data_IF_872055900964
#
_entry.id   IF_872055900964
#
_cell.length_a   1.000
_cell.length_b   1.000
_cell.length_c   1.000
_cell.angle_alpha   90.00
_cell.angle_beta   90.00
_cell.angle_gamma   90.00
#
_symmetry.space_group_name_H-M   'P 1'
#
loop_
_entity.id
_entity.type
_entity.pdbx_description
1 polymer ?
#
# COMPACT_ATOMS: atom_id res chain seq x y z
N UNK A 1 -44.82 10.27 18.71
CA UNK A 1 -45.94 9.70 17.93
C UNK A 1 -45.30 9.35 16.30
N UNK A 2 -45.54 8.25 16.54
CA UNK A 2 -45.63 7.17 15.09
C UNK A 2 -46.59 7.92 14.06
N UNK A 3 -46.27 8.06 12.83
CA UNK A 3 -46.89 8.24 11.80
C UNK A 3 -48.25 7.03 11.70
N UNK A 4 -47.72 5.98 11.98
CA UNK A 4 -49.08 4.95 11.66
C UNK A 4 -50.03 4.95 13.28
N UNK A 5 -49.60 5.66 14.47
CA UNK A 5 -50.40 6.22 16.21
C UNK A 5 -51.25 7.36 15.21
N UNK A 6 -50.82 8.20 14.52
CA UNK A 6 -51.93 9.45 13.70
C UNK A 6 -52.49 8.94 12.76
N UNK A 7 -52.75 8.11 11.78
CA UNK A 7 -53.42 7.43 11.30
C UNK A 7 -54.72 6.61 11.26
N UNK A 8 -54.61 5.61 12.90
CA UNK A 8 -55.37 4.63 13.29
C UNK A 8 -56.86 5.75 13.32
N UNK A 9 -57.52 6.58 13.40
CA UNK A 9 -58.69 7.45 13.60
C UNK A 9 -59.13 7.19 12.19
N UNK A 10 -58.24 6.99 11.43
CA UNK A 10 -58.82 7.25 10.04
C UNK A 10 -59.17 5.81 8.81
N UNK A 11 -58.43 4.44 9.94
CA UNK A 11 -58.74 3.27 9.38
C UNK A 11 -57.34 2.76 8.56
N UNK A 12 -56.20 3.81 8.15
CA UNK A 12 -55.19 3.76 7.44
C UNK A 12 -54.07 3.54 8.21
N UNK A 13 -53.39 2.13 7.93
CA UNK A 13 -52.44 0.82 8.12
C UNK A 13 -51.28 1.32 7.22
N UNK A 14 -50.42 2.00 7.81
CA UNK A 14 -49.05 3.01 7.23
C UNK A 14 -47.76 1.23 7.33
N UNK A 15 -47.58 1.20 6.06
CA UNK A 15 -46.70 -0.34 5.93
C UNK A 15 -45.07 0.46 6.06
N UNK A 16 -45.12 1.38 5.57
CA UNK A 16 -43.07 2.31 5.59
C UNK A 16 -43.43 3.38 5.07
N UNK A 17 -42.23 4.32 6.49
CA UNK A 17 -42.05 5.80 5.89
C UNK A 17 -40.42 5.58 5.40
N UNK A 18 -40.82 6.75 4.02
CA UNK A 18 -39.48 7.20 3.44
C UNK A 18 -38.74 8.28 3.46
N UNK A 19 -37.81 9.08 3.57
CA UNK A 19 -37.71 10.04 3.19
C UNK A 19 -37.12 10.49 1.67
N UNK A 20 -38.74 10.91 1.16
CA UNK A 20 -37.79 11.65 -0.11
C UNK A 20 -37.11 12.64 -1.01
N UNK A 21 -37.43 13.55 -0.21
CA UNK A 21 -36.09 14.47 -0.85
C UNK A 21 -35.43 15.64 0.53
N UNK A 22 -34.50 15.76 0.65
CA UNK A 22 -34.30 16.99 1.44
C UNK A 22 -33.27 17.89 0.85
N UNK A 23 -33.34 19.07 1.03
CA UNK A 23 -33.37 20.55 0.19
C UNK A 23 -32.45 20.91 1.13
N UNK A 24 -30.95 21.07 0.51
CA UNK A 24 -30.38 21.60 1.73
C UNK A 24 -29.76 23.11 0.82
N UNK A 25 -29.56 24.41 1.61
CA UNK A 25 -29.16 25.78 0.66
C UNK A 25 -28.08 24.97 -0.23
N UNK A 26 -27.92 26.02 -1.26
CA UNK A 26 -26.66 25.59 -1.86
C UNK A 26 -25.24 25.79 -1.57
N UNK A 27 -25.26 26.82 -1.19
CA UNK A 27 -24.02 27.00 0.40
C UNK A 27 -23.39 26.61 1.78
N UNK A 28 -24.48 25.96 1.77
CA UNK A 28 -23.97 25.05 3.00
C UNK A 28 -23.79 23.54 2.20
N UNK A 29 -24.24 23.34 1.14
CA UNK A 29 -23.94 22.22 0.75
C UNK A 29 -22.23 22.28 -0.07
N UNK A 30 -22.07 22.95 -0.08
CA UNK A 30 -20.38 23.44 -0.99
C UNK A 30 -19.51 23.89 -0.05
N UNK A 31 -19.97 24.33 1.59
CA UNK A 31 -19.30 24.50 2.37
C UNK A 31 -18.92 22.91 3.07
N UNK A 32 -19.76 21.84 3.21
CA UNK A 32 -20.07 20.99 3.43
C UNK A 32 -19.02 20.19 2.56
N UNK A 33 -18.98 19.68 1.33
CA UNK A 33 -18.49 19.43 0.07
C UNK A 33 -16.98 19.33 0.01
N UNK A 34 -16.63 21.25 0.24
CA UNK A 34 -15.28 21.06 0.63
C UNK A 34 -14.36 20.81 2.09
N UNK A 35 -15.45 21.05 2.92
CA UNK A 35 -14.87 19.83 4.55
C UNK A 35 -14.61 18.75 4.45
N UNK A 36 -15.66 18.10 3.99
CA UNK A 36 -15.71 16.40 3.45
C UNK A 36 -14.46 15.83 2.56
N UNK A 37 -14.08 16.86 1.49
CA UNK A 37 -12.81 16.59 0.90
C UNK A 37 -11.84 17.06 1.17
N UNK A 38 -11.60 18.17 2.61
CA UNK A 38 -10.05 18.44 3.24
C UNK A 38 -10.12 17.56 4.26
N UNK A 39 -11.09 16.95 4.76
CA UNK A 39 -11.20 15.96 5.74
C UNK A 39 -10.38 14.41 5.44
N UNK A 40 -11.02 14.03 4.03
CA UNK A 40 -10.66 12.91 3.17
C UNK A 40 -9.10 12.97 2.88
N UNK A 41 -8.65 14.33 2.42
CA UNK A 41 -7.36 14.10 2.07
C UNK A 41 -6.25 14.39 3.14
N UNK A 42 -6.90 14.98 4.39
CA UNK A 42 -6.36 14.90 5.62
C UNK A 42 -6.05 13.25 5.88
N UNK A 43 -7.13 12.80 6.24
CA UNK A 43 -6.69 11.41 6.34
C UNK A 43 -6.37 10.17 5.17
N UNK A 44 -5.97 10.63 4.29
CA UNK A 44 -5.34 9.68 2.90
C UNK A 44 -3.74 9.99 3.31
N UNK A 45 -3.54 11.22 3.84
CA UNK A 45 -2.40 11.70 4.03
C UNK A 45 -1.79 10.88 5.23
N UNK A 46 -2.44 10.74 6.07
CA UNK A 46 -1.71 9.95 7.33
C UNK A 46 -2.00 8.03 7.21
N UNK A 47 -3.49 7.70 6.12
CA UNK A 47 -2.43 6.21 5.83
C UNK A 47 -2.04 5.71 4.98
N UNK A 48 -1.36 7.07 4.56
CA UNK A 48 -0.24 6.45 3.87
C UNK A 48 1.14 6.72 4.62
N UNK A 49 1.22 7.79 5.26
CA UNK A 49 2.45 8.14 6.13
C UNK A 49 2.61 6.72 6.82
N UNK A 50 1.62 5.86 7.69
CA UNK A 50 1.32 5.48 8.69
C UNK A 50 1.82 3.80 7.97
N UNK A 51 1.28 3.75 6.40
CA UNK A 51 1.51 2.57 5.72
C UNK A 51 2.96 2.27 5.27
N UNK A 52 3.33 3.96 4.88
CA UNK A 52 5.19 3.78 4.51
C UNK A 52 6.03 3.25 6.06
N UNK A 53 5.28 3.90 7.24
CA UNK A 53 6.17 3.81 8.14
C UNK A 53 6.81 2.43 8.52
N UNK A 54 4.88 1.42 8.22
CA UNK A 54 5.12 0.22 8.81
C UNK A 54 6.20 -0.69 7.69
N UNK A 55 5.98 -0.53 6.38
CA UNK A 55 6.37 -1.33 5.53
C UNK A 55 7.79 -0.64 5.50
N UNK A 56 8.55 0.09 5.76
CA UNK A 56 9.73 0.30 6.31
C UNK A 56 10.55 -0.10 6.93
N UNK A 57 9.45 -0.62 8.41
CA UNK A 57 10.32 -1.11 9.65
C UNK A 57 9.73 -2.97 8.78
N UNK A 58 8.86 -3.68 8.37
CA UNK A 58 8.97 -4.54 8.26
C UNK A 58 10.16 -4.90 6.80
N UNK A 59 10.49 -3.84 6.19
CA UNK A 59 11.78 -3.93 5.19
C UNK A 59 13.00 -3.77 5.93
N UNK A 60 13.17 -3.23 7.37
CA UNK A 60 14.18 -3.34 8.43
C UNK A 60 14.28 -4.44 8.73
N UNK A 61 13.28 -4.95 9.41
CA UNK A 61 13.54 -6.26 10.20
C UNK A 61 13.49 -7.89 9.02
N UNK A 62 13.28 -7.58 7.69
CA UNK A 62 13.64 -8.25 6.74
C UNK A 62 15.09 -8.52 6.46
N UNK A 63 15.56 -6.91 5.97
CA UNK A 63 17.26 -6.75 5.87
C UNK A 63 17.87 -7.23 7.12
N UNK A 64 17.71 -7.28 8.76
CA UNK A 64 18.47 -7.23 9.76
C UNK A 64 18.25 -9.31 9.92
N UNK A 65 17.34 -10.22 9.40
CA UNK A 65 17.25 -11.57 8.99
C UNK A 65 18.21 -11.58 8.01
N UNK A 66 18.22 -11.33 7.08
CA UNK A 66 18.90 -11.11 5.84
C UNK A 66 20.39 -11.03 6.06
N UNK A 67 20.56 -9.95 7.11
CA UNK A 67 22.13 -9.74 6.98
C UNK A 67 22.76 -10.71 8.11
N UNK A 68 21.94 -11.69 8.96
CA UNK A 68 22.18 -12.61 9.90
C UNK A 68 22.89 -14.22 9.55
N UNK A 69 22.01 -14.17 7.95
CA UNK A 69 22.10 -15.60 7.46
C UNK A 69 22.96 -15.12 5.68
N UNK A 70 24.31 -14.80 5.67
CA UNK A 70 24.85 -14.88 4.43
C UNK A 70 24.28 -15.68 3.07
N UNK A 71 23.83 -16.79 3.72
CA UNK A 71 23.12 -17.71 2.48
C UNK A 71 21.64 -17.37 1.88
N UNK A 72 21.35 -16.49 2.22
CA UNK A 72 19.99 -15.96 2.25
C UNK A 72 19.83 -14.57 1.15
N UNK A 73 21.10 -13.80 1.21
CA UNK A 73 21.42 -13.34 -0.06
C UNK A 73 21.74 -13.86 -1.21
N UNK A 74 22.51 -15.10 -1.43
CA UNK A 74 22.31 -15.64 -2.50
C UNK A 74 20.69 -16.71 -2.89
N UNK A 75 20.22 -17.23 -1.54
CA UNK A 75 18.75 -17.43 -2.50
C UNK A 75 18.11 -16.58 -3.14
N UNK A 76 18.18 -15.33 -2.26
CA UNK A 76 17.19 -14.01 -2.99
C UNK A 76 17.95 -13.80 -4.40
N UNK A 77 19.37 -13.98 -4.45
CA UNK A 77 20.15 -13.33 -6.17
C UNK A 77 19.13 -14.53 -6.79
N UNK A 78 19.37 -15.72 -6.90
CA UNK A 78 19.06 -17.15 -7.46
C UNK A 78 17.39 -16.51 -7.63
N UNK A 79 16.86 -16.15 -6.81
CA UNK A 79 15.73 -15.87 -7.20
C UNK A 79 15.17 -15.09 -7.97
N UNK A 80 15.88 -14.13 -8.09
CA UNK A 80 15.58 -12.73 -8.69
C UNK A 80 16.40 -13.19 -10.28
N UNK A 81 17.50 -14.19 -10.65
CA UNK A 81 17.55 -14.74 -11.53
C UNK A 81 16.70 -15.10 -12.66
N UNK A 82 16.23 -16.35 -11.53
CA UNK A 82 15.09 -16.88 -11.83
C UNK A 82 13.98 -16.22 -12.83
N UNK A 83 12.99 -14.95 -11.50
CA UNK A 83 12.46 -14.26 -12.08
C UNK A 83 13.06 -13.50 -13.55
N UNK A 84 14.03 -12.85 -13.71
CA UNK A 84 14.48 -12.14 -14.84
C UNK A 84 14.69 -13.06 -15.61
N UNK A 85 14.77 -14.71 -15.86
CA UNK A 85 15.05 -15.30 -16.98
C UNK A 85 13.41 -15.35 -17.14
N UNK A 86 12.42 -15.56 -16.39
CA UNK A 86 10.86 -16.35 -16.56
C UNK A 86 10.42 -15.09 -17.75
N UNK A 87 11.08 -13.95 -17.59
CA UNK A 87 10.80 -12.62 -18.30
C UNK A 87 11.16 -12.58 -20.03
N UNK A 88 11.36 -13.68 -20.77
CA UNK A 88 11.92 -13.45 -21.95
C UNK A 88 12.31 -12.44 -22.53
N UNK A 89 13.64 -11.80 -21.79
CA UNK A 89 14.07 -10.44 -22.10
C UNK A 89 15.58 -11.17 -22.73
N UNK A 90 15.99 -11.08 -24.17
CA UNK A 90 17.62 -11.52 -24.58
C UNK A 90 18.92 -10.61 -24.29
N UNK A 91 18.68 -10.02 -23.13
CA UNK A 91 19.61 -9.37 -22.48
C UNK A 91 19.95 -9.21 -20.92
N UNK A 92 20.77 -10.70 -20.96
CA UNK A 92 21.13 -10.55 -19.35
C UNK A 92 22.58 -9.78 -18.89
N UNK A 93 22.08 -8.77 -18.30
CA UNK A 93 22.80 -7.89 -17.74
C UNK A 93 23.18 -8.34 -16.43
N UNK A 94 24.61 -8.69 -16.23
CA UNK A 94 24.84 -9.86 -15.36
C UNK A 94 25.91 -8.93 -14.16
N UNK A 95 25.52 -7.91 -12.89
CA UNK A 95 26.16 -7.54 -12.10
C UNK A 95 26.82 -8.44 -11.34
N UNK A 96 28.20 -8.46 -11.70
CA UNK A 96 28.91 -9.53 -11.42
C UNK A 96 29.52 -8.41 -9.62
N UNK A 97 29.14 -9.25 -8.78
CA UNK A 97 29.85 -8.92 -7.37
C UNK A 97 31.19 -8.37 -7.80
N UNK A 98 31.50 -7.27 -7.17
CA UNK A 98 33.50 -6.79 -7.59
C UNK A 98 34.08 -8.28 -6.51
N UNK A 99 33.51 -8.25 -5.37
CA UNK A 99 34.38 -9.53 -4.40
C UNK A 99 34.50 -10.59 -5.32
N UNK A 100 33.67 -10.42 -6.27
CA UNK A 100 33.92 -11.50 -6.89
C UNK A 100 35.35 -11.63 -8.02
N UNK A 101 35.60 -10.59 -8.31
CA UNK A 101 36.45 -10.07 -9.19
C UNK A 101 37.60 -10.00 -8.26
N UNK A 102 37.73 -9.34 -7.59
CA UNK A 102 38.87 -8.95 -6.30
C UNK A 102 39.55 -10.41 -6.32
N UNK A 103 38.89 -11.75 -6.04
CA UNK A 103 39.97 -13.08 -6.15
C UNK A 103 40.54 -13.61 -7.39
N UNK A 104 40.15 -12.51 -8.64
CA UNK A 104 41.20 -13.33 -9.96
C UNK A 104 42.42 -12.15 -9.51
N UNK A 105 41.93 -10.78 -9.41
CA UNK A 105 43.31 -9.79 -9.66
C UNK A 105 43.65 -9.92 -7.94
N UNK A 106 43.62 -10.55 -7.07
CA UNK A 106 44.74 -10.88 -5.69
C UNK A 106 45.61 -12.00 -6.56
N UNK A 107 45.14 -13.00 -7.60
CA UNK A 107 46.28 -14.19 -7.72
C UNK A 107 47.15 -13.44 -8.62
N UNK A 108 47.22 -12.50 -9.06
CA UNK A 108 48.29 -11.88 -10.20
C UNK A 108 49.25 -11.16 -9.70
N UNK A 109 49.51 -11.16 -8.60
CA UNK A 109 51.04 -10.55 -8.14
C UNK A 109 51.87 -10.90 -7.66
N UNK A 110 52.42 -11.73 -8.45
CA UNK A 110 54.00 -12.38 -7.79
C UNK A 110 54.79 -11.31 -6.85
N UNK A 111 54.63 -11.95 -6.10
CA UNK A 111 56.00 -11.29 -5.29
C UNK A 111 57.60 -11.49 -5.51
N UNK A 112 57.58 -10.06 -5.90
CA UNK A 112 59.21 -9.80 -5.75
C UNK A 112 59.67 -9.86 -4.50
#
# INVERSE_FOLDING_TARGET
ITLDEATEPWGVKVERVEVKDVRLPIQLQRAMAAEAEAAREARAKVIVAEGEQKASRALKEAAEVIAESPSALQLRYLQTLNSISAEKNSTIIFPLPIDLLSSFFHRATPKV
#
